data_IF_930827044248
#
_entry.id   IF_930827044248
#
_cell.length_a   1.000
_cell.length_b   1.000
_cell.length_c   1.000
_cell.angle_alpha   90.00
_cell.angle_beta   90.00
_cell.angle_gamma   90.00
#
_symmetry.space_group_name_H-M   'P 1'
#
loop_
_entity.id
_entity.type
_entity.pdbx_description
1 polymer ?
#
# COMPACT_ATOMS: atom_id res chain seq x y z
N UNK A 1 0.17 0.92 17.98
CA UNK A 1 -0.18 1.45 19.70
C UNK A 1 0.54 0.78 20.94
N UNK A 2 0.89 1.71 21.90
CA UNK A 2 1.55 0.91 23.63
C UNK A 2 -0.05 0.28 24.41
N UNK A 3 0.12 -0.45 24.34
CA UNK A 3 -1.26 -1.01 25.21
C UNK A 3 -0.99 -0.97 26.59
N UNK A 4 0.30 -0.85 27.05
CA UNK A 4 0.56 -0.94 28.66
C UNK A 4 0.46 1.06 29.05
N UNK A 5 -0.10 2.11 27.99
CA UNK A 5 0.60 3.68 28.00
C UNK A 5 -0.13 3.88 29.64
N UNK A 6 1.06 4.52 29.90
CA UNK A 6 1.27 5.48 31.63
C UNK A 6 0.81 6.55 31.63
N UNK A 7 0.36 6.93 32.66
CA UNK A 7 -0.14 8.30 33.46
C UNK A 7 1.19 9.03 33.40
N UNK A 8 1.80 9.90 32.86
CA UNK A 8 2.95 11.13 33.06
C UNK A 8 3.48 10.64 32.10
N UNK A 9 3.69 9.61 31.57
CA UNK A 9 4.66 9.15 29.91
C UNK A 9 4.59 9.83 28.94
N UNK A 10 5.56 10.48 27.70
CA UNK A 10 5.40 10.79 27.10
C UNK A 10 6.00 9.58 26.00
N UNK A 11 4.84 9.76 24.81
CA UNK A 11 5.05 8.12 23.82
C UNK A 11 6.02 9.42 22.47
N UNK A 12 6.99 9.61 22.03
CA UNK A 12 7.19 9.81 20.69
C UNK A 12 8.07 8.51 19.66
N UNK A 13 6.80 8.64 18.75
CA UNK A 13 7.43 7.86 17.54
C UNK A 13 8.21 8.37 16.52
N UNK A 14 8.92 7.85 15.94
CA UNK A 14 9.77 8.56 14.50
C UNK A 14 9.62 7.34 13.72
N UNK A 15 8.78 7.74 12.03
CA UNK A 15 8.63 7.00 11.33
C UNK A 15 9.09 7.83 9.73
N UNK A 16 9.90 7.27 9.13
CA UNK A 16 10.51 7.65 7.93
C UNK A 16 10.93 9.04 8.32
N UNK A 17 11.42 9.44 9.17
CA UNK A 17 12.24 10.80 9.77
C UNK A 17 11.49 11.19 10.35
N UNK A 18 10.17 11.47 10.74
CA UNK A 18 9.35 12.32 10.73
C UNK A 18 9.15 11.71 12.26
N UNK A 19 8.46 12.81 13.55
CA UNK A 19 8.23 12.65 14.54
C UNK A 19 7.09 12.50 15.23
N UNK A 20 6.57 11.97 15.98
CA UNK A 20 4.95 12.02 16.04
C UNK A 20 5.12 11.48 17.27
N UNK A 21 3.44 12.29 18.28
CA UNK A 21 3.62 12.37 19.44
C UNK A 21 2.22 11.35 19.69
N UNK A 22 2.14 10.86 20.94
CA UNK A 22 0.57 9.99 21.15
C UNK A 22 0.81 8.40 21.52
N UNK A 23 0.21 7.60 22.20
CA UNK A 23 0.14 6.44 22.78
C UNK A 23 -0.04 5.54 21.60
N UNK A 24 -0.66 5.95 20.25
CA UNK A 24 -0.91 5.40 18.96
C UNK A 24 -0.39 5.79 17.93
N UNK A 25 -0.16 5.39 17.10
CA UNK A 25 0.60 6.14 15.71
C UNK A 25 -0.21 5.50 14.60
N UNK A 26 -0.96 6.51 13.87
CA UNK A 26 -1.38 5.69 12.02
C UNK A 26 -0.93 6.40 11.66
N UNK A 27 -0.40 5.76 10.83
CA UNK A 27 -0.13 6.11 9.22
C UNK A 27 -0.34 5.39 8.24
N UNK A 28 -0.47 5.83 6.77
CA UNK A 28 -0.60 5.24 5.60
C UNK A 28 0.85 4.88 5.25
N UNK A 29 1.20 3.67 4.63
CA UNK A 29 2.48 3.12 4.35
C UNK A 29 2.65 2.81 2.03
N UNK A 30 2.31 3.53 1.53
CA UNK A 30 2.27 3.02 0.27
C UNK A 30 3.54 2.46 -0.43
N UNK A 31 4.69 3.08 -0.24
CA UNK A 31 6.03 2.64 -0.95
C UNK A 31 6.10 0.93 -0.07
N UNK A 32 6.46 -0.29 -1.18
CA UNK A 32 6.77 -1.34 -0.61
C UNK A 32 8.70 -1.21 -0.03
N UNK A 33 8.46 -2.48 0.89
CA UNK A 33 9.69 -2.78 1.17
C UNK A 33 9.69 -2.51 2.89
N UNK A 34 11.00 -3.13 3.24
CA UNK A 34 10.94 -2.49 4.89
C UNK A 34 11.20 -0.90 5.53
N UNK A 35 10.17 -0.59 6.06
CA UNK A 35 10.77 0.62 6.77
C UNK A 35 10.33 0.83 8.06
N UNK A 36 11.85 1.34 8.74
CA UNK A 36 12.61 1.64 10.13
C UNK A 36 11.51 1.96 11.21
N UNK A 37 10.73 1.85 11.88
CA UNK A 37 10.50 2.61 13.16
C UNK A 37 11.21 2.72 14.68
N UNK A 38 11.19 3.91 15.15
CA UNK A 38 11.83 3.65 16.30
C UNK A 38 9.77 4.11 17.85
N UNK A 39 10.48 3.87 18.53
CA UNK A 39 9.23 4.31 19.90
C UNK A 39 10.15 4.67 20.56
N UNK A 40 10.50 6.16 21.62
CA UNK A 40 11.04 6.48 22.25
C UNK A 40 9.56 6.54 23.58
N UNK A 41 9.55 6.12 24.54
CA UNK A 41 8.89 6.43 26.06
C UNK A 41 10.05 7.48 26.87
N UNK A 42 9.39 8.35 27.09
CA UNK A 42 10.29 9.52 27.74
C UNK A 42 9.29 9.68 29.21
N UNK A 43 9.91 9.58 29.99
CA UNK A 43 9.53 10.29 31.60
C UNK A 43 9.06 11.59 32.12
N UNK A 44 8.75 11.82 32.58
CA UNK A 44 7.63 13.25 33.40
C UNK A 44 8.70 14.36 33.11
N UNK A 45 10.40 13.82 33.15
CA UNK A 45 11.29 14.76 33.07
C UNK A 45 11.39 15.18 31.70
N UNK A 46 11.20 14.15 30.78
CA UNK A 46 11.95 14.70 29.42
C UNK A 46 12.88 13.42 28.91
N UNK A 47 13.45 12.69 29.82
CA UNK A 47 14.74 11.88 29.32
C UNK A 47 14.26 10.67 28.78
N UNK A 48 14.41 9.69 28.07
CA UNK A 48 14.25 8.54 27.56
C UNK A 48 14.35 7.07 28.38
N UNK A 49 13.14 7.23 29.30
CA UNK A 49 13.34 5.83 29.79
C UNK A 49 13.44 4.55 29.13
N UNK A 50 12.80 4.47 27.86
CA UNK A 50 12.65 3.33 27.10
C UNK A 50 12.88 3.28 25.53
N UNK A 51 13.53 2.99 24.49
CA UNK A 51 13.56 3.08 23.34
C UNK A 51 13.46 1.46 22.48
N UNK A 52 12.56 1.30 21.70
CA UNK A 52 12.10 0.08 20.74
C UNK A 52 12.43 0.63 19.24
N UNK A 53 13.60 -0.21 18.12
CA UNK A 53 13.59 0.02 17.48
C UNK A 53 12.84 -1.19 17.00
N UNK A 54 11.61 -0.99 15.52
CA UNK A 54 11.91 -2.31 14.91
C UNK A 54 11.50 -2.15 13.33
N UNK A 55 10.82 -2.69 12.59
CA UNK A 55 10.88 -2.33 11.06
C UNK A 55 9.46 -2.92 10.55
N UNK A 56 8.75 -2.17 10.06
CA UNK A 56 7.41 -2.49 9.32
C UNK A 56 7.37 -3.03 7.99
N UNK A 57 6.92 -4.51 7.56
CA UNK A 57 7.59 -4.51 5.72
C UNK A 57 6.15 -4.24 5.32
N UNK A 58 6.55 -3.27 4.32
CA UNK A 58 5.29 -3.19 3.47
C UNK A 58 5.09 -3.61 2.36
N UNK A 59 4.10 -4.92 1.71
CA UNK A 59 4.09 -5.61 0.80
C UNK A 59 3.00 -5.45 -0.31
N UNK A 60 2.61 -5.76 -1.51
CA UNK A 60 1.22 -5.89 -1.75
C UNK A 60 0.56 -7.46 -1.40
N UNK A 61 -0.47 -7.47 -0.90
CA UNK A 61 -1.29 -8.90 -0.61
C UNK A 61 -2.59 -8.70 -0.85
N UNK A 62 -2.63 -9.93 -1.99
CA UNK A 62 -4.14 -9.98 -2.45
C UNK A 62 -5.34 -10.33 -1.48
N UNK A 63 -6.21 -10.06 -1.88
CA UNK A 63 -7.01 -10.28 -0.65
C UNK A 63 -8.25 -10.57 -1.81
N UNK A 64 -9.65 -11.16 -0.63
CA UNK A 64 -10.85 -11.29 -1.56
C UNK A 64 -11.16 -10.09 -1.73
N UNK A 65 -12.45 -9.70 -2.80
CA UNK A 65 -12.51 -8.81 -2.98
C UNK A 65 -14.13 -8.04 -2.31
N UNK A 66 -14.52 -9.35 -1.21
CA UNK A 66 -15.74 -8.90 -0.14
C UNK A 66 -15.15 -8.58 0.84
N UNK A 67 -13.86 -8.79 1.44
CA UNK A 67 -12.93 -8.70 2.66
C UNK A 67 -12.86 -7.55 2.71
N UNK A 68 -12.36 -6.89 1.47
CA UNK A 68 -11.90 -5.41 1.65
C UNK A 68 -12.56 -4.11 1.92
N UNK A 69 -11.85 -3.05 3.25
CA UNK A 69 -13.01 -2.22 3.35
C UNK A 69 -14.05 -1.26 2.50
N UNK A 70 -14.79 -0.71 2.46
CA UNK A 70 -15.77 0.49 1.56
C UNK A 70 -14.11 1.21 0.73
N UNK A 71 -13.63 2.07 1.20
CA UNK A 71 -12.86 2.57 0.43
C UNK A 71 -11.44 1.89 -0.33
N UNK A 72 -11.02 0.83 -0.08
CA UNK A 72 -10.04 -0.07 -0.66
C UNK A 72 -11.15 -0.81 -2.01
N UNK A 73 -12.00 -1.16 -1.95
CA UNK A 73 -13.21 -1.79 -3.11
C UNK A 73 -13.42 -0.46 -3.70
N UNK A 74 -13.91 0.38 -3.61
CA UNK A 74 -14.65 1.43 -4.31
C UNK A 74 -13.31 1.83 -5.25
N UNK A 75 -11.83 2.44 -4.76
CA UNK A 75 -10.75 2.69 -5.29
C UNK A 75 -9.73 1.79 -6.56
N UNK A 76 -10.15 0.23 -5.89
CA UNK A 76 -10.01 -0.66 -7.18
C UNK A 76 -11.08 -0.47 -7.62
N UNK A 77 -12.45 0.05 -7.74
CA UNK A 77 -13.67 -0.50 -9.05
C UNK A 77 -13.26 0.81 -10.18
N UNK A 78 -12.71 1.85 -9.47
CA UNK A 78 -12.69 3.24 -10.06
C UNK A 78 -11.09 2.80 -10.78
N UNK A 79 -10.26 2.46 -9.72
CA UNK A 79 -8.52 2.22 -10.81
C UNK A 79 -9.32 0.98 -12.13
N UNK A 80 -10.45 0.35 -12.28
CA UNK A 80 -10.82 -0.76 -13.39
C UNK A 80 -11.26 0.50 -14.31
N UNK A 81 -12.68 1.07 -13.68
CA UNK A 81 -13.15 1.88 -14.29
C UNK A 81 -12.22 3.08 -15.45
N UNK A 82 -11.14 3.48 -15.01
CA UNK A 82 -10.07 4.39 -15.44
C UNK A 82 -9.52 3.35 -16.87
N UNK A 83 -9.50 2.13 -16.49
CA UNK A 83 -8.82 0.86 -17.40
C UNK A 83 -9.51 0.84 -18.21
N UNK A 84 -10.95 0.59 -18.35
CA UNK A 84 -12.29 0.67 -19.15
C UNK A 84 -12.01 1.81 -19.94
N UNK A 85 -12.62 3.07 -19.60
CA UNK A 85 -12.71 4.05 -20.29
C UNK A 85 -11.97 4.98 -21.22
N UNK A 86 -10.47 4.70 -20.70
CA UNK A 86 -9.44 5.78 -20.78
C UNK A 86 -8.33 5.01 -22.25
N UNK A 87 -8.82 5.68 -23.02
CA UNK A 87 -8.03 5.46 -24.67
C UNK A 87 -6.40 5.17 -24.04
N UNK A 88 -5.82 4.38 -25.22
CA UNK A 88 -4.69 3.91 -24.80
C UNK A 88 -3.85 4.80 -24.48
N UNK A 89 -3.51 6.11 -25.80
CA UNK A 89 -2.62 7.07 -26.01
C UNK A 89 -2.48 8.15 -24.64
N UNK A 90 -4.39 8.30 -24.12
CA UNK A 90 -4.50 9.39 -23.70
C UNK A 90 -3.91 8.75 -21.91
N UNK A 91 -4.21 7.58 -21.77
CA UNK A 91 -3.91 7.14 -20.80
C UNK A 91 -1.84 6.98 -20.34
N UNK A 92 -1.19 6.92 -21.71
CA UNK A 92 0.08 6.84 -21.75
C UNK A 92 0.44 8.22 -21.23
N UNK A 93 -0.41 9.28 -21.85
CA UNK A 93 0.08 10.57 -21.47
C UNK A 93 -0.11 11.06 -20.19
N UNK A 94 -1.16 10.52 -19.82
CA UNK A 94 -1.74 11.13 -17.93
C UNK A 94 -0.89 9.99 -17.22
N UNK A 95 -0.91 9.01 -17.46
CA UNK A 95 -0.01 7.98 -16.24
C UNK A 95 1.17 7.69 -16.70
N UNK A 96 1.74 7.72 -18.09
CA UNK A 96 3.06 7.64 -18.36
C UNK A 96 3.10 6.45 -18.79
N UNK A 97 4.18 5.77 -20.17
CA UNK A 97 4.77 4.76 -20.58
C UNK A 97 4.47 3.71 -20.79
N UNK A 98 4.47 3.48 -19.03
CA UNK A 98 3.80 1.70 -18.74
C UNK A 98 2.51 1.63 -18.71
N UNK A 99 1.58 2.88 -18.58
CA UNK A 99 -0.13 2.82 -18.73
C UNK A 99 -0.39 1.38 -19.93
N UNK A 100 -1.21 0.60 -19.73
CA UNK A 100 -2.09 -0.15 -20.30
C UNK A 100 -3.53 -0.02 -20.27
N UNK A 101 -4.21 0.03 -21.76
CA UNK A 101 -5.55 0.37 -21.21
C UNK A 101 -5.85 -1.21 -21.12
N UNK A 102 -7.93 -1.50 -20.51
CA UNK A 102 -8.06 -2.71 -21.14
C UNK A 102 -8.26 -2.98 -22.13
N UNK A 103 -8.39 -2.50 -22.96
CA UNK A 103 -8.68 -2.84 -24.69
C UNK A 103 -7.36 -3.89 -25.15
N UNK A 104 -6.10 -2.70 -24.67
CA UNK A 104 -4.74 -3.38 -25.04
C UNK A 104 -4.23 -4.85 -24.54
N UNK A 105 -4.71 -4.74 -23.13
CA UNK A 105 -5.15 -6.55 -22.46
C UNK A 105 -5.88 -7.43 -22.87
N UNK A 106 -7.28 -6.86 -23.55
CA UNK A 106 -7.87 -7.81 -24.48
C UNK A 106 -7.34 -7.67 -25.68
N UNK A 107 -6.40 -7.22 -26.67
CA UNK A 107 -6.07 -7.27 -27.61
C UNK A 107 -5.35 -8.27 -27.70
N UNK A 108 -4.00 -8.75 -26.61
CA UNK A 108 -2.88 -8.83 -26.35
C UNK A 108 -3.37 -10.48 -25.91
N UNK A 109 -4.51 -10.71 -25.35
CA UNK A 109 -5.40 -12.12 -24.55
C UNK A 109 -5.72 -12.56 -25.78
N UNK A 110 -6.47 -12.11 -26.67
CA UNK A 110 -6.97 -12.51 -27.95
C UNK A 110 -6.06 -13.13 -29.28
N UNK A 111 -5.08 -12.10 -29.30
CA UNK A 111 -3.76 -12.87 -30.10
C UNK A 111 -3.09 -13.89 -29.94
N UNK A 112 -2.43 -14.12 -28.49
CA UNK A 112 -2.27 -14.96 -27.69
C UNK A 112 -3.23 -16.43 -27.70
N UNK A 113 -4.36 -16.23 -28.13
CA UNK A 113 -5.45 -16.94 -27.96
C UNK A 113 -5.71 -18.13 -29.26
N UNK A 114 -5.04 -16.85 -29.93
CA UNK A 114 -5.28 -17.84 -31.56
C UNK A 114 -4.12 -18.35 -32.05
N UNK A 115 -3.07 -18.42 -31.86
CA UNK A 115 -1.85 -18.76 -31.75
C UNK A 115 -1.10 -19.92 -30.72
N UNK A 116 -0.40 -20.81 -31.25
CA UNK A 116 -0.24 -21.86 -30.18
C UNK A 116 0.05 -22.02 -28.69
N UNK A 117 0.10 -20.96 -27.96
CA UNK A 117 0.27 -20.92 -26.64
C UNK A 117 -1.00 -20.83 -25.70
N UNK A 118 -1.87 -21.94 -25.86
CA UNK A 118 -2.94 -22.38 -24.99
C UNK A 118 -2.96 -22.17 -23.79
N UNK A 119 -1.75 -21.95 -23.17
CA UNK A 119 -1.35 -22.64 -21.30
C UNK A 119 -1.35 -21.01 -20.89
N UNK A 120 -1.95 -19.70 -21.59
CA UNK A 120 -2.00 -18.84 -20.83
C UNK A 120 -3.50 -18.33 -20.63
N UNK A 121 -4.24 -19.13 -21.24
CA UNK A 121 -5.88 -19.50 -20.85
C UNK A 121 -5.88 -20.09 -19.72
N UNK A 122 -4.92 -21.09 -19.60
CA UNK A 122 -5.38 -22.36 -18.58
C UNK A 122 -4.89 -22.22 -17.28
N UNK A 123 -4.50 -21.27 -16.84
CA UNK A 123 -3.82 -20.53 -15.51
C UNK A 123 -2.75 -21.67 -14.81
N UNK A 124 -2.53 -21.04 -13.88
CA UNK A 124 -1.30 -21.67 -12.79
C UNK A 124 -2.44 -23.27 -12.40
#
# INVERSE_FOLDING_TARGET
TVEDAQEGMMYQWTWLGTKFVGPTLEVLATEVGPKPMVLRELDSSGSISREVQTEIVVKYVRREIRSLMDEDREAFFNAMEYLLVTPHEVGVEVYGENYRSLKYFIGMHHTYSADTCDRMHEGP
#
